data_IF_658965712610
#
_entry.id   IF_658965712610
#
_cell.length_a   1.000
_cell.length_b   1.000
_cell.length_c   1.000
_cell.angle_alpha   90.00
_cell.angle_beta   90.00
_cell.angle_gamma   90.00
#
_symmetry.space_group_name_H-M   'P 1'
#
loop_
_entity.id
_entity.type
_entity.pdbx_description
1 polymer ?
#
# COMPACT_ATOMS: atom_id res chain seq x y z
N UNK A 1 8.59 -26.90 -18.37
CA UNK A 1 8.80 -27.30 -17.54
C UNK A 1 8.93 -26.41 -15.85
N UNK A 2 9.76 -25.63 -16.19
CA UNK A 2 10.00 -24.55 -15.21
C UNK A 2 8.93 -23.71 -14.68
N UNK A 3 8.49 -23.29 -15.71
CA UNK A 3 7.44 -22.45 -15.55
C UNK A 3 5.80 -23.20 -14.73
N UNK A 4 6.32 -24.35 -15.41
CA UNK A 4 4.61 -25.23 -14.45
C UNK A 4 4.78 -25.60 -12.85
N UNK A 5 5.94 -25.92 -12.83
CA UNK A 5 6.13 -26.41 -11.20
C UNK A 5 6.27 -24.90 -11.01
N UNK A 6 6.03 -23.83 -10.98
CA UNK A 6 6.34 -22.55 -9.94
C UNK A 6 4.65 -22.34 -9.53
N UNK A 7 3.79 -22.20 -10.96
CA UNK A 7 2.68 -21.75 -10.89
C UNK A 7 1.97 -22.62 -10.21
N UNK A 8 2.20 -23.87 -9.88
CA UNK A 8 1.63 -25.50 -9.35
C UNK A 8 2.02 -24.29 -7.66
N UNK A 9 3.37 -23.99 -7.35
CA UNK A 9 3.97 -24.10 -6.41
C UNK A 9 2.88 -22.72 -5.55
N UNK A 10 2.30 -21.83 -6.22
CA UNK A 10 1.88 -20.09 -5.73
C UNK A 10 0.17 -21.20 -5.01
N UNK A 11 -0.30 -22.17 -6.01
CA UNK A 11 -1.59 -22.71 -5.75
C UNK A 11 -1.25 -24.18 -4.86
N UNK A 12 -0.66 -23.80 -3.71
CA UNK A 12 -0.03 -24.85 -2.56
C UNK A 12 -0.66 -24.07 -0.90
N UNK A 13 -1.55 -24.57 -0.59
CA UNK A 13 -2.31 -24.36 0.86
C UNK A 13 -1.64 -24.17 1.74
N UNK A 14 -0.41 -24.67 1.62
CA UNK A 14 0.52 -24.96 2.99
C UNK A 14 1.66 -23.31 2.51
N UNK A 15 1.73 -22.39 1.10
CA UNK A 15 2.28 -21.47 0.77
C UNK A 15 1.41 -20.29 0.58
N UNK A 16 0.01 -20.66 0.52
CA UNK A 16 -0.59 -19.67 0.56
C UNK A 16 -1.34 -19.29 2.75
N UNK A 17 -1.21 -20.18 3.91
CA UNK A 17 -1.14 -20.29 4.77
C UNK A 17 0.31 -19.35 4.97
N UNK A 18 1.28 -19.75 4.64
CA UNK A 18 2.91 -18.99 4.98
C UNK A 18 2.71 -17.47 4.61
N UNK A 19 2.29 -16.96 3.27
CA UNK A 19 1.51 -15.83 2.96
C UNK A 19 0.74 -15.13 4.12
N UNK A 20 -0.18 -15.33 4.11
CA UNK A 20 -1.37 -15.19 5.08
C UNK A 20 -0.35 -15.33 6.45
N UNK A 21 0.27 -15.63 6.78
CA UNK A 21 0.63 -15.29 8.56
C UNK A 21 2.23 -14.74 8.22
N UNK A 22 2.71 -14.50 7.21
CA UNK A 22 3.68 -13.01 6.88
C UNK A 22 3.10 -11.65 7.15
N UNK A 23 1.51 -11.84 6.23
CA UNK A 23 1.14 -10.83 6.03
C UNK A 23 0.48 -10.30 7.09
N UNK A 24 0.48 -10.93 8.43
CA UNK A 24 -0.13 -10.89 9.65
C UNK A 24 0.61 -10.50 10.45
N UNK A 25 2.24 -10.85 10.29
CA UNK A 25 3.07 -10.76 11.06
C UNK A 25 4.25 -9.38 11.11
N UNK A 26 4.09 -8.60 11.90
CA UNK A 26 4.41 -6.77 12.68
C UNK A 26 6.29 -7.21 11.93
N UNK A 27 6.52 -6.44 11.53
CA UNK A 27 7.95 -6.43 11.25
C UNK A 27 8.61 -6.00 12.17
N UNK A 28 10.19 -6.19 13.26
CA UNK A 28 10.81 -7.01 12.27
C UNK A 28 10.35 -8.60 12.41
N UNK A 29 10.23 -9.26 11.28
CA UNK A 29 9.92 -10.94 10.84
C UNK A 29 10.87 -11.62 11.78
N UNK A 30 10.21 -12.52 12.33
CA UNK A 30 11.02 -13.26 12.92
C UNK A 30 10.50 -14.57 12.51
N UNK A 31 11.40 -15.22 11.59
CA UNK A 31 10.99 -16.78 11.20
C UNK A 31 10.85 -17.94 11.87
N UNK A 32 11.30 -17.87 12.67
CA UNK A 32 11.32 -19.05 14.05
C UNK A 32 9.75 -19.09 14.30
N UNK A 33 9.12 -17.77 14.40
CA UNK A 33 7.89 -17.64 14.87
C UNK A 33 6.59 -17.95 14.01
N UNK A 34 7.15 -17.60 13.01
CA UNK A 34 6.29 -18.14 11.74
C UNK A 34 6.10 -19.69 11.38
N UNK A 35 7.72 -20.28 11.62
CA UNK A 35 7.81 -21.91 11.70
C UNK A 35 7.03 -22.34 12.75
N UNK A 36 7.48 -21.80 14.29
CA UNK A 36 5.77 -22.51 15.36
C UNK A 36 4.87 -22.52 15.16
N UNK A 37 4.35 -20.92 14.63
CA UNK A 37 2.79 -20.86 13.97
C UNK A 37 2.01 -22.19 12.96
N UNK A 38 2.99 -22.47 11.99
CA UNK A 38 2.96 -23.36 11.03
C UNK A 38 2.93 -24.67 11.32
N UNK A 39 3.89 -24.87 12.26
CA UNK A 39 4.44 -26.05 12.94
C UNK A 39 5.39 -26.27 11.39
N UNK A 40 6.09 -25.66 10.85
CA UNK A 40 7.02 -26.25 9.83
C UNK A 40 8.63 -26.08 10.72
N UNK A 41 9.71 -26.70 10.10
CA UNK A 41 10.93 -26.71 10.27
C UNK A 41 11.47 -25.47 9.66
N UNK A 42 12.09 -24.56 10.65
CA UNK A 42 13.06 -23.16 9.94
C UNK A 42 12.94 -23.49 8.76
N UNK A 43 14.26 -24.26 8.48
CA UNK A 43 14.63 -24.64 6.76
C UNK A 43 13.72 -24.20 5.86
N UNK A 44 12.71 -25.37 5.89
CA UNK A 44 11.40 -25.20 5.22
C UNK A 44 11.33 -23.58 4.75
N UNK A 45 10.47 -23.08 5.68
CA UNK A 45 9.77 -21.85 5.82
C UNK A 45 10.52 -20.93 4.58
N UNK A 46 12.35 -21.02 5.23
CA UNK A 46 13.19 -20.09 4.50
C UNK A 46 13.38 -20.45 2.95
N UNK A 47 13.28 -21.69 2.58
CA UNK A 47 13.17 -22.61 1.59
C UNK A 47 11.90 -21.55 0.67
N UNK A 48 10.76 -21.86 1.05
CA UNK A 48 9.68 -21.02 0.62
C UNK A 48 9.80 -19.57 0.30
N UNK A 49 9.81 -19.18 1.63
CA UNK A 49 10.33 -17.47 1.62
C UNK A 49 11.52 -17.14 -0.08
N UNK A 50 12.39 -17.77 -0.14
CA UNK A 50 13.20 -17.83 -0.99
C UNK A 50 12.23 -18.04 -2.23
N UNK A 51 12.00 -19.12 -2.33
CA UNK A 51 11.11 -19.81 -3.37
C UNK A 51 10.44 -18.25 -3.94
N UNK A 52 9.42 -17.52 -3.19
CA UNK A 52 8.61 -16.76 -3.08
C UNK A 52 9.12 -15.15 -3.44
N UNK A 53 10.60 -15.27 -3.41
CA UNK A 53 11.31 -14.08 -3.44
C UNK A 53 11.69 -14.12 -5.00
N UNK A 54 12.26 -15.31 -5.45
CA UNK A 54 12.75 -15.80 -6.80
C UNK A 54 11.44 -15.65 -8.06
N UNK A 55 9.69 -16.02 -7.43
CA UNK A 55 8.97 -15.68 -8.52
C UNK A 55 9.35 -13.98 -8.49
N UNK A 56 9.51 -13.30 -7.90
CA UNK A 56 9.59 -11.88 -7.48
C UNK A 56 8.11 -11.09 -6.46
N UNK A 57 7.80 -12.09 -5.55
CA UNK A 57 7.12 -11.72 -4.42
C UNK A 57 8.03 -11.04 -3.60
N UNK A 58 7.60 -10.26 -3.10
CA UNK A 58 8.42 -9.48 -1.72
C UNK A 58 6.98 -9.42 -0.63
N UNK A 59 8.03 -8.24 0.14
CA UNK A 59 7.04 -7.90 1.69
C UNK A 59 7.29 -7.16 2.27
N UNK A 60 6.22 -5.86 2.18
CA UNK A 60 6.92 -4.90 2.95
C UNK A 60 5.94 -4.66 4.27
N UNK A 61 6.44 -4.08 5.56
CA UNK A 61 5.50 -3.44 6.33
C UNK A 61 4.54 -2.41 5.89
N UNK A 62 3.37 -2.51 6.30
CA UNK A 62 2.00 -2.03 6.76
C UNK A 62 2.14 -0.97 7.52
N UNK A 63 1.41 0.22 7.74
CA UNK A 63 1.23 0.74 8.55
C UNK A 63 0.09 2.27 8.41
N UNK A 64 -0.50 2.25 8.75
CA UNK A 64 -1.58 3.52 8.73
C UNK A 64 -0.63 4.94 8.60
N UNK A 65 -1.23 5.65 7.47
CA UNK A 65 -0.14 6.88 7.30
C UNK A 65 -0.90 8.00 7.95
N UNK A 66 -1.98 8.04 8.94
CA UNK A 66 -2.17 9.35 9.77
C UNK A 66 -1.77 8.89 10.92
N UNK A 67 -1.00 7.86 11.86
CA UNK A 67 -0.36 7.25 12.72
C UNK A 67 1.06 7.96 12.90
N UNK A 68 1.03 8.73 11.21
CA UNK A 68 2.64 8.69 11.26
C UNK A 68 2.39 10.84 10.58
N UNK A 69 1.07 11.00 10.59
CA UNK A 69 0.93 12.66 10.67
C UNK A 69 1.15 12.65 9.02
N UNK A 70 1.00 11.18 8.16
CA UNK A 70 0.65 11.79 6.35
C UNK A 70 -1.06 11.51 6.05
N UNK A 71 -1.13 12.04 4.93
CA UNK A 71 -2.32 11.10 4.24
C UNK A 71 -2.08 11.09 2.88
N UNK A 72 -3.29 10.52 1.75
CA UNK A 72 -3.06 10.63 0.44
C UNK A 72 -3.32 11.23 -0.09
N UNK A 73 -2.75 12.57 -1.39
CA UNK A 73 -3.58 13.33 -2.14
C UNK A 73 -3.38 11.97 -3.55
N UNK A 74 -4.41 12.03 -4.09
CA UNK A 74 -5.00 11.13 -5.51
C UNK A 74 -5.50 12.45 -6.44
N UNK A 75 -4.10 12.36 -7.80
CA UNK A 75 -4.59 12.82 -9.04
C UNK A 75 -4.54 12.16 -9.57
N UNK A 76 -5.36 12.13 -10.63
CA UNK A 76 -5.65 11.51 -12.12
C UNK A 76 -5.53 12.77 -13.39
N UNK A 77 -4.21 12.13 -14.24
CA UNK A 77 -4.36 13.15 -15.19
C UNK A 77 -4.38 12.28 -16.64
N UNK A 78 -4.82 13.11 -17.56
CA UNK A 78 -5.06 12.95 -19.27
C UNK A 78 -3.89 12.73 -20.18
N UNK A 79 -2.94 13.00 -19.33
CA UNK A 79 -1.43 12.91 -20.26
C UNK A 79 -0.39 11.96 -19.29
N UNK A 80 0.39 11.59 -19.27
CA UNK A 80 1.43 10.84 -18.53
C UNK A 80 1.93 11.73 -17.83
N UNK A 81 2.24 11.11 -16.52
CA UNK A 81 2.87 12.07 -15.19
C UNK A 81 4.04 12.85 -15.69
N UNK A 82 4.54 11.92 -16.13
CA UNK A 82 6.17 12.79 -16.71
C UNK A 82 6.04 13.54 -17.46
N UNK A 83 5.27 13.78 -18.55
CA UNK A 83 5.04 15.22 -18.87
C UNK A 83 3.93 15.83 -18.51
N UNK A 84 3.00 16.19 -17.09
CA UNK A 84 2.66 17.00 -16.43
C UNK A 84 3.74 17.61 -15.91
N UNK A 85 5.21 16.53 -14.87
CA UNK A 85 5.98 16.96 -14.57
C UNK A 85 6.71 18.21 -15.08
N UNK A 86 7.15 17.92 -16.65
CA UNK A 86 8.02 18.73 -16.93
C UNK A 86 7.33 20.25 -16.98
N UNK A 87 6.12 20.17 -17.46
CA UNK A 87 5.08 21.55 -17.49
C UNK A 87 4.60 22.41 -15.75
N UNK A 88 5.48 22.04 -14.88
CA UNK A 88 5.18 22.36 -13.63
C UNK A 88 6.17 23.12 -13.51
N UNK A 89 6.00 24.63 -12.72
CA UNK A 89 7.06 25.34 -12.60
C UNK A 89 8.69 24.84 -11.51
N UNK A 90 9.19 25.20 -11.80
CA UNK A 90 10.92 23.96 -11.78
C UNK A 90 10.92 23.95 -10.58
N UNK A 91 10.34 24.78 -9.06
CA UNK A 91 10.41 24.66 -7.95
C UNK A 91 9.57 23.73 -7.57
N UNK A 92 8.10 23.88 -8.41
CA UNK A 92 7.17 22.43 -7.87
C UNK A 92 7.35 21.13 -8.26
N UNK A 93 8.14 21.26 -9.44
CA UNK A 93 8.62 20.19 -10.49
C UNK A 93 9.72 19.10 -9.62
N UNK A 94 10.30 19.97 -8.98
CA UNK A 94 11.80 19.04 -8.13
C UNK A 94 11.14 18.77 -6.41
N UNK A 95 10.00 19.09 -6.61
CA UNK A 95 9.16 18.36 -5.17
C UNK A 95 8.55 16.81 -5.59
N UNK A 96 7.70 17.19 -6.58
CA UNK A 96 6.55 16.02 -6.67
C UNK A 96 7.51 14.54 -7.06
N UNK A 97 8.84 14.42 -7.18
CA UNK A 97 9.23 12.96 -7.31
C UNK A 97 9.30 12.98 -5.99
N UNK A 98 9.95 13.65 -5.24
CA UNK A 98 9.27 13.16 -3.33
C UNK A 98 8.78 12.74 -2.75
N UNK A 99 7.53 13.20 -3.17
CA UNK A 99 6.18 12.89 -2.83
C UNK A 99 5.27 12.29 -3.27
N UNK A 100 6.25 11.35 -3.99
CA UNK A 100 5.17 10.20 -5.19
C UNK A 100 5.40 9.12 -3.94
N UNK A 101 4.41 8.53 -3.44
CA UNK A 101 3.93 7.47 -3.25
C UNK A 101 3.83 6.01 -4.30
N UNK A 102 2.83 6.64 -4.97
CA UNK A 102 2.69 5.31 -5.68
C UNK A 102 2.50 6.13 -7.45
N UNK A 103 2.44 5.80 -8.88
CA UNK A 103 1.71 5.97 -10.11
C UNK A 103 1.81 4.66 -10.85
N UNK A 104 1.00 4.86 -11.69
CA UNK A 104 0.29 3.85 -12.63
C UNK A 104 -0.28 4.69 -13.62
N UNK A 105 -0.59 4.00 -15.33
CA UNK A 105 -1.50 4.30 -16.07
C UNK A 105 -2.68 3.47 -16.49
N UNK A 106 -3.97 4.04 -16.58
CA UNK A 106 -4.22 2.81 -17.53
C UNK A 106 -4.16 3.01 -18.89
N UNK A 107 -5.09 1.74 -19.56
CA UNK A 107 -5.08 1.82 -21.15
C UNK A 107 -6.57 1.60 -21.72
N UNK A 108 -7.49 0.84 -20.43
CA UNK A 108 -8.25 0.83 -20.98
C UNK A 108 -9.73 1.85 -19.72
N UNK A 109 -11.02 2.64 -19.67
CA UNK A 109 -11.41 2.44 -21.10
C UNK A 109 -10.57 3.69 -21.68
N UNK A 110 -10.23 4.52 -21.09
CA UNK A 110 -9.16 5.16 -22.03
C UNK A 110 -7.79 5.37 -21.14
N UNK A 111 -6.99 6.33 -21.50
CA UNK A 111 -5.43 6.41 -20.86
C UNK A 111 -5.96 7.57 -19.60
N UNK A 112 -5.75 7.13 -18.73
CA UNK A 112 -5.65 8.11 -17.17
C UNK A 112 -4.38 7.79 -16.67
N UNK A 113 -3.19 8.70 -16.25
CA UNK A 113 -2.18 8.83 -15.56
C UNK A 113 -2.87 9.01 -14.13
N UNK A 114 -2.71 8.01 -13.10
CA UNK A 114 -2.89 8.40 -11.54
C UNK A 114 -1.54 8.74 -11.05
N UNK A 115 -1.59 9.27 -9.89
CA UNK A 115 -0.44 9.81 -9.63
C UNK A 115 -0.95 9.68 -7.50
N UNK A 116 -0.37 8.65 -6.47
CA UNK A 116 -0.75 9.21 -5.31
C UNK A 116 0.75 9.65 -4.62
N UNK A 117 0.48 10.72 -3.64
CA UNK A 117 0.86 11.69 -3.05
C UNK A 117 1.11 11.83 -1.82
N UNK A 118 2.59 11.35 -1.16
CA UNK A 118 2.09 11.69 0.13
C UNK A 118 1.82 13.66 1.30
N UNK A 119 1.80 13.79 1.46
CA UNK A 119 0.73 15.13 2.19
C UNK A 119 1.22 14.63 3.61
N UNK A 120 0.86 15.96 4.20
CA UNK A 120 0.77 15.94 5.96
C UNK A 120 -0.54 16.03 6.26
N UNK A 121 -0.59 15.11 7.42
CA UNK A 121 -2.38 14.93 8.07
C UNK A 121 -2.19 15.93 9.08
N UNK A 122 -3.83 17.30 8.34
CA UNK A 122 -3.77 18.08 8.97
C UNK A 122 -3.31 19.63 8.41
N UNK A 123 -3.42 19.36 6.97
CA UNK A 123 -2.49 20.58 6.60
C UNK A 123 -3.20 21.36 5.64
N UNK A 124 -3.60 22.53 4.87
CA UNK A 124 -4.37 23.00 3.59
C UNK A 124 -4.08 22.62 2.90
N UNK A 125 -3.28 21.89 2.18
CA UNK A 125 -2.38 20.83 1.01
C UNK A 125 -3.57 21.42 -0.18
N UNK A 126 -4.96 21.15 -0.36
CA UNK A 126 -5.69 21.13 -1.13
C UNK A 126 -5.57 22.10 -1.72
N UNK A 127 -6.29 23.72 -0.69
CA UNK A 127 -6.01 24.56 -1.39
C UNK A 127 -4.91 25.05 -2.34
N UNK A 128 -3.85 24.97 -1.81
CA UNK A 128 -2.39 25.13 -2.36
C UNK A 128 -1.93 24.30 -3.48
N UNK A 129 -2.53 22.47 -3.53
CA UNK A 129 -2.11 21.78 -4.63
C UNK A 129 -3.25 22.15 -5.50
N UNK A 130 -4.51 22.28 -5.48
CA UNK A 130 -5.30 22.51 -6.61
C UNK A 130 -4.45 24.23 -7.46
N UNK A 131 -4.21 24.90 -6.26
CA UNK A 131 -3.67 26.41 -6.67
C UNK A 131 -2.43 26.42 -8.20
N UNK A 132 -1.60 25.56 -7.09
CA UNK A 132 -0.43 25.37 -8.44
C UNK A 132 -1.05 24.34 -9.25
N UNK A 133 -1.55 23.71 -9.30
CA UNK A 133 -2.00 22.87 -10.68
C UNK A 133 -2.68 23.45 -11.62
N UNK A 134 -3.73 24.13 -10.96
CA UNK A 134 -4.77 25.60 -11.93
C UNK A 134 -3.52 26.56 -12.12
N UNK A 135 -2.64 27.28 -11.67
CA UNK A 135 -1.50 28.05 -12.11
C UNK A 135 -1.03 27.38 -13.52
N UNK A 136 -0.80 26.13 -13.61
CA UNK A 136 0.03 25.22 -14.45
C UNK A 136 -1.11 24.98 -15.59
N UNK A 137 -1.99 25.04 -15.59
CA UNK A 137 -2.75 24.67 -16.39
C UNK A 137 -2.81 23.14 -16.83
N UNK A 138 -3.17 23.09 -15.88
CA UNK A 138 -3.00 21.28 -15.79
C UNK A 138 -4.38 20.36 -15.61
N UNK A 139 -5.10 20.01 -16.76
CA UNK A 139 -6.28 19.77 -16.89
C UNK A 139 -6.27 18.11 -15.64
N UNK A 140 -7.17 18.18 -14.77
CA UNK A 140 -7.33 16.66 -14.07
C UNK A 140 -8.17 15.66 -14.87
N UNK A 141 -8.80 14.85 -14.69
CA UNK A 141 -9.25 13.92 -15.19
C UNK A 141 -10.69 12.92 -14.37
N UNK A 142 -9.68 13.28 -13.72
CA UNK A 142 -10.87 12.89 -11.87
C UNK A 142 -10.63 14.03 -10.87
N UNK A 143 -11.63 13.91 -10.01
CA UNK A 143 -11.75 15.13 -9.28
C UNK A 143 -10.74 14.52 -8.09
N UNK A 144 -9.76 15.53 -7.44
CA UNK A 144 -8.67 15.06 -6.65
C UNK A 144 -9.25 14.95 -5.20
N UNK A 145 -8.74 14.25 -4.78
CA UNK A 145 -9.23 14.08 -2.62
C UNK A 145 -8.31 13.89 -2.14
N UNK A 146 -8.46 13.72 -0.91
CA UNK A 146 -7.14 13.12 0.25
C UNK A 146 -8.19 11.84 0.55
N UNK A 147 -7.31 10.86 0.77
CA UNK A 147 -7.73 9.82 1.25
C UNK A 147 -7.02 9.75 2.78
N UNK A 148 -7.52 9.76 3.75
CA UNK A 148 -7.40 10.00 5.07
C UNK A 148 -7.36 8.16 5.46
N UNK A 149 -8.00 7.59 4.93
CA UNK A 149 -8.33 6.05 4.98
C UNK A 149 -7.56 5.44 3.85
N UNK A 150 -6.39 4.43 4.34
CA UNK A 150 -5.31 3.34 3.46
C UNK A 150 -5.76 1.53 4.14
N UNK A 151 -6.02 1.29 3.59
CA UNK A 151 -6.52 -0.20 3.47
C UNK A 151 -5.71 -1.22 3.09
N UNK A 152 -4.83 -2.01 2.92
CA UNK A 152 -4.24 -3.28 2.20
C UNK A 152 -4.83 -4.47 2.17
N UNK A 153 -5.05 -5.41 1.31
CA UNK A 153 -5.22 -6.65 1.06
C UNK A 153 -4.53 -7.40 1.79
N UNK A 154 -5.28 -8.36 3.04
CA UNK A 154 -4.81 -9.26 3.62
C UNK A 154 -5.21 -10.73 3.77
N UNK A 155 -5.23 -11.42 2.44
CA UNK A 155 -5.84 -12.28 2.25
C UNK A 155 -5.98 -13.35 3.13
N UNK A 156 -7.36 -14.49 3.14
CA UNK A 156 -6.86 -15.05 4.27
C UNK A 156 -7.69 -16.51 3.38
N UNK A 157 -7.03 -17.74 3.51
CA UNK A 157 -6.98 -18.67 3.18
C UNK A 157 -8.30 -19.60 2.69
N UNK A 158 -9.83 -19.06 4.51
CA UNK A 158 -11.03 -19.28 3.94
C UNK A 158 -11.33 -19.01 2.95
N UNK A 159 -11.31 -17.54 2.13
CA UNK A 159 -11.44 -17.54 0.77
C UNK A 159 -10.89 -17.92 0.25
N UNK A 160 -9.36 -18.86 -0.63
CA UNK A 160 -9.65 -19.36 -1.44
C UNK A 160 -10.24 -20.97 -1.97
N UNK A 161 -10.55 -20.71 -3.13
CA UNK A 161 -11.72 -22.08 -3.54
C UNK A 161 -10.73 -23.02 -3.91
N UNK A 162 -10.84 -23.70 -3.96
CA UNK A 162 -10.85 -25.13 -4.23
C UNK A 162 -11.15 -25.85 -5.28
N UNK A 163 -10.04 -26.47 -6.20
CA UNK A 163 -8.67 -26.75 -6.44
C UNK A 163 -7.62 -25.68 -6.85
N UNK A 164 -8.20 -24.31 -7.31
CA UNK A 164 -7.13 -23.51 -8.10
C UNK A 164 -6.91 -22.45 -7.71
N UNK A 165 -7.33 -22.43 -5.63
CA UNK A 165 -6.84 -21.38 -5.06
C UNK A 165 -6.90 -20.05 -5.72
N UNK A 166 -7.89 -20.17 -6.62
CA UNK A 166 -8.73 -18.47 -6.83
C UNK A 166 -10.03 -17.94 -5.49
N UNK A 167 -10.50 -16.49 -5.46
CA UNK A 167 -11.24 -16.10 -4.70
C UNK A 167 -12.66 -16.82 -4.96
N UNK A 168 -13.01 -17.43 -3.82
CA UNK A 168 -14.60 -17.85 -3.36
C UNK A 168 -15.46 -16.52 -3.33
N UNK A 169 -15.77 -16.30 -4.35
CA UNK A 169 -16.57 -15.09 -4.61
C UNK A 169 -17.87 -15.40 -4.04
N UNK A 170 -18.25 -16.36 -4.23
CA UNK A 170 -19.97 -16.93 -3.64
C UNK A 170 -19.96 -16.42 -1.99
N UNK A 171 -18.50 -17.22 -1.13
CA UNK A 171 -18.52 -16.91 0.48
C UNK A 171 -18.11 -15.55 0.52
N UNK A 172 -17.39 -14.63 -0.15
CA UNK A 172 -17.16 -13.74 0.01
C UNK A 172 -18.66 -12.40 0.23
N UNK A 173 -19.34 -12.99 -1.24
CA UNK A 173 -20.80 -12.37 -1.22
C UNK A 173 -21.69 -12.68 0.04
N UNK A 174 -21.29 -13.78 0.18
CA UNK A 174 -22.52 -14.29 1.78
C UNK A 174 -21.85 -13.62 3.04
N UNK A 175 -20.66 -13.66 3.22
CA UNK A 175 -20.24 -13.02 4.39
C UNK A 175 -20.15 -11.67 4.05
N UNK A 176 -20.61 -10.90 3.02
CA UNK A 176 -21.08 -9.21 3.08
C UNK A 176 -22.39 -9.04 3.25
N UNK A 177 -23.26 -10.46 3.61
CA UNK A 177 -24.93 -10.14 3.36
C UNK A 177 -24.77 -10.20 5.21
N UNK A 178 -23.80 -10.75 5.79
CA UNK A 178 -24.04 -11.32 7.55
C UNK A 178 -23.84 -9.59 8.34
N UNK A 179 -24.14 -9.51 9.49
CA UNK A 179 -23.78 -8.38 9.73
C UNK A 179 -22.34 -8.46 10.59
N UNK A 180 -21.91 -7.42 10.24
CA UNK A 180 -20.41 -7.30 10.80
C UNK A 180 -20.72 -6.58 12.13
N UNK A 181 -19.47 -6.58 13.24
CA UNK A 181 -19.87 -5.94 14.40
C UNK A 181 -19.03 -4.37 13.90
N UNK A 182 -20.20 -3.24 13.89
CA UNK A 182 -20.28 -1.99 13.74
C UNK A 182 -18.36 -1.45 14.56
N UNK A 183 -17.70 -2.24 15.62
CA UNK A 183 -16.72 -2.03 16.51
C UNK A 183 -15.56 -1.87 15.13
N UNK A 184 -15.16 -2.53 14.31
CA UNK A 184 -13.83 -2.66 13.49
C UNK A 184 -13.72 -1.55 12.49
N UNK A 185 -15.20 -0.83 12.32
CA UNK A 185 -15.16 0.22 11.64
C UNK A 185 -15.03 1.48 12.21
N UNK A 186 -15.43 1.64 13.89
CA UNK A 186 -14.80 3.10 14.48
C UNK A 186 -13.90 2.66 14.63
N UNK A 187 -12.71 1.89 14.94
CA UNK A 187 -11.48 1.55 15.20
C UNK A 187 -11.02 2.01 13.83
N UNK A 188 -11.12 1.93 12.68
CA UNK A 188 -10.88 2.51 11.47
C UNK A 188 -10.51 4.19 11.47
N UNK A 189 -11.81 4.60 11.91
CA UNK A 189 -11.72 6.37 11.78
C UNK A 189 -11.32 6.52 12.87
N UNK A 190 -10.80 6.31 14.30
CA UNK A 190 -10.08 6.76 15.39
C UNK A 190 -8.57 6.32 15.09
N UNK A 191 -8.09 7.10 14.14
CA UNK A 191 -6.46 7.35 14.71
C UNK A 191 -5.88 8.80 14.45
N UNK A 192 -5.01 8.89 15.74
CA UNK A 192 -4.20 10.59 16.15
C UNK A 192 -2.63 9.70 15.76
N UNK A 193 -1.80 10.94 15.13
CA UNK A 193 -0.86 10.70 14.43
C UNK A 193 0.27 10.59 16.08
N UNK A 194 1.15 10.06 15.49
CA UNK A 194 2.24 9.56 16.74
C UNK A 194 2.87 10.47 16.58
N UNK A 195 4.08 11.24 17.69
CA UNK A 195 5.02 12.12 17.57
C UNK A 195 6.65 11.13 17.31
N UNK A 196 6.95 11.13 16.11
CA UNK A 196 7.88 10.05 15.83
C UNK A 196 9.81 10.85 16.15
N UNK A 197 10.39 10.28 16.39
CA UNK A 197 12.04 10.56 16.10
C UNK A 197 12.27 10.05 14.46
N UNK A 198 13.37 10.94 13.88
CA UNK A 198 14.12 10.48 12.48
C UNK A 198 14.20 9.32 12.30
N UNK A 199 14.87 8.43 13.58
CA UNK A 199 15.26 7.41 13.80
C UNK A 199 13.91 6.06 13.22
N UNK A 200 13.26 7.18 14.05
CA UNK A 200 12.16 6.05 13.89
C UNK A 200 11.66 5.97 12.09
N UNK A 201 11.44 7.83 11.67
CA UNK A 201 10.82 7.49 10.26
C UNK A 201 12.02 6.71 9.66
N UNK A 202 13.29 6.82 9.46
CA UNK A 202 13.90 5.54 8.73
C UNK A 202 13.98 4.27 8.80
N UNK A 203 13.72 3.90 10.16
CA UNK A 203 13.05 2.37 10.32
C UNK A 203 12.09 2.22 9.35
N UNK A 204 10.96 3.07 9.79
CA UNK A 204 9.70 2.74 8.71
C UNK A 204 9.96 2.34 7.73
N UNK A 205 10.45 3.50 7.03
CA UNK A 205 11.19 3.62 5.79
C UNK A 205 11.84 2.44 5.15
N UNK A 206 12.95 2.05 5.83
CA UNK A 206 13.63 0.85 5.85
C UNK A 206 12.23 -0.66 5.79
N UNK A 207 11.16 -0.46 6.34
CA UNK A 207 10.54 -2.15 6.60
C UNK A 207 9.66 -1.82 5.07
N UNK A 208 9.23 -0.63 5.08
CA UNK A 208 8.20 -0.23 4.02
C UNK A 208 8.79 -0.68 2.47
N UNK A 209 10.41 -0.62 2.53
CA UNK A 209 11.11 -1.42 0.97
C UNK A 209 10.97 -2.56 1.21
N UNK A 210 11.30 -3.26 2.60
CA UNK A 210 11.52 -5.11 2.48
C UNK A 210 11.30 -5.32 4.42
N UNK A 211 10.38 -5.92 4.34
CA UNK A 211 9.45 -6.03 5.71
C UNK A 211 10.64 -7.10 6.14
N UNK A 212 11.44 -7.96 5.71
CA UNK A 212 12.24 -8.94 6.01
C UNK A 212 13.77 -8.44 6.11
N UNK A 213 14.48 -6.97 6.02
CA UNK A 213 15.27 -6.09 6.35
C UNK A 213 15.66 -6.80 7.81
N UNK A 214 16.85 -7.42 7.82
CA UNK A 214 17.68 -7.42 9.38
C UNK A 214 17.83 -6.04 9.96
N UNK A 215 17.10 -5.97 11.42
CA UNK A 215 17.95 -5.15 12.16
C UNK A 215 19.26 -4.96 12.09
N UNK A 216 20.09 -5.50 11.78
CA UNK A 216 21.94 -5.17 11.40
C UNK A 216 22.14 -4.66 10.37
N UNK A 217 21.36 -4.76 9.28
CA UNK A 217 21.61 -3.82 7.94
C UNK A 217 20.86 -2.40 8.38
N UNK A 218 20.07 -2.38 9.23
CA UNK A 218 19.20 -0.86 9.38
C UNK A 218 20.75 -0.24 10.16
N UNK A 219 20.55 -1.07 10.98
CA UNK A 219 22.09 -0.43 11.69
C UNK A 219 22.95 -0.14 11.39
N UNK A 220 23.90 -1.18 10.36
CA UNK A 220 24.83 -0.52 9.22
C UNK A 220 24.35 0.06 8.52
N UNK A 221 23.22 0.60 7.77
CA UNK A 221 23.30 1.63 6.92
C UNK A 221 22.69 3.17 7.45
N UNK A 222 22.67 2.60 8.95
CA UNK A 222 22.05 4.18 9.58
C UNK A 222 23.56 4.54 10.62
N UNK A 223 24.28 3.67 10.61
CA UNK A 223 25.57 3.81 10.97
C UNK A 223 25.38 3.89 13.01
N UNK A 224 24.46 3.33 13.48
CA UNK A 224 23.88 3.15 14.81
C UNK A 224 24.08 1.83 15.51
N UNK A 225 24.17 1.67 16.58
CA UNK A 225 24.29 0.30 17.44
C UNK A 225 23.26 -0.42 16.84
N UNK A 226 23.30 -1.61 17.04
CA UNK A 226 22.14 -2.43 16.87
C UNK A 226 21.09 -2.64 18.15
N UNK A 227 21.62 -1.65 19.60
CA UNK A 227 20.90 -2.54 20.42
C UNK A 227 20.07 -0.43 20.54
N UNK A 228 20.63 0.41 19.88
CA UNK A 228 20.29 1.59 19.94
C UNK A 228 18.95 1.42 18.58
N UNK A 229 19.08 0.55 17.61
CA UNK A 229 17.49 0.39 16.63
C UNK A 229 16.51 -0.46 17.67
N UNK A 230 16.94 -1.49 17.47
CA UNK A 230 16.10 -2.44 18.88
C UNK A 230 15.33 -1.33 20.08
N UNK A 231 15.55 -0.85 20.65
CA UNK A 231 15.45 0.31 21.47
C UNK A 231 14.14 1.21 20.67
N UNK A 232 14.42 1.87 19.59
CA UNK A 232 14.02 2.46 19.23
C UNK A 232 12.40 1.44 18.60
N UNK A 233 12.93 0.56 18.17
CA UNK A 233 11.51 -0.69 17.83
C UNK A 233 11.25 -0.74 18.69
N UNK A 234 11.61 -1.61 19.87
CA UNK A 234 10.24 -1.66 21.31
C UNK A 234 9.58 -0.39 21.86
N UNK A 235 10.11 0.64 22.18
CA UNK A 235 9.85 1.76 22.72
C UNK A 235 8.94 2.38 21.95
N UNK A 236 8.96 3.19 20.49
CA UNK A 236 8.33 4.04 19.62
C UNK A 236 7.76 3.01 18.59
N UNK A 237 7.92 1.78 17.92
CA UNK A 237 7.00 1.32 17.02
C UNK A 237 6.44 0.62 17.40
N UNK A 238 7.07 -0.45 18.44
CA UNK A 238 5.79 -1.71 18.80
C UNK A 238 5.39 -1.38 19.74
N UNK A 239 5.94 -1.20 20.39
CA UNK A 239 4.97 -0.51 22.24
C UNK A 239 3.43 0.49 21.28
N UNK A 240 3.67 1.05 20.43
CA UNK A 240 2.64 2.21 19.99
C UNK A 240 1.85 1.30 18.71
N UNK A 241 1.90 0.44 18.37
CA UNK A 241 1.15 -0.21 17.40
C UNK A 241 1.50 0.04 15.81
N UNK A 242 2.50 0.67 15.30
CA UNK A 242 2.67 1.75 14.16
C UNK A 242 2.42 0.92 12.87
N UNK A 243 2.65 -0.19 13.28
CA UNK A 243 2.64 -1.68 12.43
C UNK A 243 1.55 -2.37 12.16
N UNK A 244 1.06 -2.92 10.78
CA UNK A 244 -0.45 -3.29 11.13
C UNK A 244 -0.12 -4.79 10.10
N UNK A 245 1.13 -5.03 10.44
CA UNK A 245 1.51 -6.39 9.61
C UNK A 245 2.14 -6.06 8.42
N UNK A 246 2.17 -6.69 7.57
CA UNK A 246 2.84 -6.40 6.17
C UNK A 246 1.62 -6.78 5.05
N UNK A 247 2.55 -6.29 4.16
CA UNK A 247 1.76 -6.42 2.41
C UNK A 247 3.08 -6.81 1.46
N UNK A 248 2.32 -7.24 0.41
CA UNK A 248 2.37 -7.88 -0.76
C UNK A 248 3.42 -6.75 -1.40
N UNK A 249 4.53 -6.73 -1.95
CA UNK A 249 5.57 -5.54 -2.51
C UNK A 249 5.40 -5.21 -3.95
N UNK A 250 5.18 -6.54 -4.68
CA UNK A 250 5.24 -6.62 -6.17
C UNK A 250 3.90 -7.96 -6.35
N UNK A 251 2.66 -6.80 -7.24
CA UNK A 251 1.18 -7.65 -7.42
C UNK A 251 1.23 -9.31 -8.36
N UNK A 252 2.73 -8.90 -9.06
CA UNK A 252 2.58 -9.67 -10.16
C UNK A 252 3.89 -10.49 -10.02
N UNK A 253 4.13 -11.79 -9.57
CA UNK A 253 5.14 -12.61 -10.16
C UNK A 253 5.88 -12.15 -11.80
N UNK A 254 7.15 -12.60 -12.08
CA UNK A 254 7.38 -12.15 -13.29
C UNK A 254 6.45 -13.35 -13.96
N UNK A 255 6.10 -14.56 -13.63
CA UNK A 255 4.97 -15.21 -14.24
C UNK A 255 3.93 -14.89 -15.01
N UNK A 256 3.36 -14.15 -13.46
CA UNK A 256 1.81 -13.81 -13.20
C UNK A 256 1.25 -12.50 -14.69
N UNK A 257 2.29 -11.69 -14.39
CA UNK A 257 2.07 -10.63 -15.86
C UNK A 257 0.71 -11.30 -17.02
N UNK A 258 1.16 -12.31 -17.69
CA UNK A 258 0.69 -12.90 -18.74
C UNK A 258 -0.87 -13.04 -18.33
N UNK A 259 -1.13 -13.45 -16.88
CA UNK A 259 -2.36 -14.13 -16.72
C UNK A 259 -3.22 -13.22 -15.78
N UNK A 260 -3.12 -12.07 -15.50
CA UNK A 260 -3.56 -11.41 -14.28
C UNK A 260 -4.17 -9.96 -14.88
N UNK A 261 -5.07 -9.26 -14.48
CA UNK A 261 -5.41 -7.79 -14.99
C UNK A 261 -5.23 -7.10 -13.74
N UNK A 262 -4.56 -5.91 -14.22
CA UNK A 262 -4.90 -5.04 -12.49
C UNK A 262 -6.08 -4.68 -13.21
N UNK A 263 -6.85 -4.56 -11.90
CA UNK A 263 -8.47 -3.06 -12.02
C UNK A 263 -8.21 -2.23 -11.15
N UNK A 264 -8.88 -1.34 -11.91
CA UNK A 264 -8.62 0.07 -10.51
C UNK A 264 -10.09 0.62 -10.81
N UNK A 265 -10.59 0.28 -9.50
CA UNK A 265 -12.38 1.18 -9.48
C UNK A 265 -11.70 2.20 -9.02
N UNK A 266 -12.63 3.17 -9.51
CA UNK A 266 -12.46 4.64 -8.59
C UNK A 266 -14.52 5.16 -8.40
N UNK A 267 -14.66 5.63 -7.23
CA UNK A 267 -15.82 6.13 -7.63
C UNK A 267 -16.56 6.68 -6.23
N UNK A 268 -17.85 6.87 -5.98
CA UNK A 268 -18.29 7.79 -5.01
C UNK A 268 -19.22 6.96 -4.53
N UNK A 269 -19.08 7.23 -2.88
CA UNK A 269 -20.59 6.30 -2.22
C UNK A 269 -20.93 7.10 -0.69
N UNK A 270 -22.38 7.84 -0.92
CA UNK A 270 -22.48 8.77 0.17
C UNK A 270 -22.84 8.06 1.50
N UNK A 271 -23.03 6.42 1.77
CA UNK A 271 -23.12 6.19 2.69
C UNK A 271 -21.63 5.09 3.15
N UNK A 272 -20.41 5.92 4.29
CA UNK A 272 -19.30 5.43 4.02
C UNK A 272 -19.53 4.04 5.20
N UNK A 273 -20.25 3.76 5.64
CA UNK A 273 -20.60 2.64 6.54
C UNK A 273 -20.20 1.27 5.87
N UNK A 274 -21.45 1.38 4.59
CA UNK A 274 -21.51 0.38 3.65
C UNK A 274 -20.26 0.08 2.72
N UNK A 275 -19.93 1.22 2.53
CA UNK A 275 -18.36 1.41 1.60
C UNK A 275 -17.37 0.27 2.42
N UNK A 276 -17.33 1.09 4.22
CA UNK A 276 -16.31 0.24 4.74
C UNK A 276 -16.44 -1.33 5.06
N UNK A 277 -17.87 -1.50 5.26
CA UNK A 277 -18.29 -2.85 5.39
C UNK A 277 -17.86 -3.74 3.94
N UNK A 278 -17.72 -3.44 3.08
CA UNK A 278 -17.63 -3.77 1.81
C UNK A 278 -15.65 -4.04 1.57
N UNK A 279 -15.03 -3.42 1.80
CA UNK A 279 -13.50 -2.82 2.03
C UNK A 279 -13.45 -4.20 3.40
N UNK A 280 -14.30 -3.96 4.46
CA UNK A 280 -13.64 -4.85 5.60
C UNK A 280 -13.80 -6.28 5.39
N UNK A 281 -14.31 -6.37 4.30
CA UNK A 281 -14.52 -7.72 4.03
C UNK A 281 -13.75 -8.41 2.50
N UNK A 282 -13.80 -7.50 1.76
CA UNK A 282 -13.01 -7.73 -0.03
C UNK A 282 -11.38 -7.85 0.57
N UNK A 283 -10.92 -7.21 1.74
CA UNK A 283 -9.78 -7.01 1.90
C UNK A 283 -8.97 -8.46 2.25
N UNK A 284 -9.81 -9.37 2.49
CA UNK A 284 -9.30 -10.82 2.90
C UNK A 284 -9.32 -11.67 1.33
N UNK A 285 -9.54 -11.15 0.39
CA UNK A 285 -9.48 -11.95 -0.93
C UNK A 285 -8.16 -11.59 -1.66
N UNK A 286 -7.65 -12.40 -1.79
CA UNK A 286 -6.18 -12.83 -2.77
C UNK A 286 -6.30 -11.94 -3.83
N UNK A 287 -7.57 -11.48 -4.09
CA UNK A 287 -7.57 -10.52 -5.16
C UNK A 287 -7.64 -9.04 -5.10
N UNK A 288 -7.75 -9.12 -4.42
CA UNK A 288 -7.88 -7.56 -3.57
C UNK A 288 -6.57 -6.69 -2.90
N UNK A 289 -5.91 -5.79 -3.51
CA UNK A 289 -4.52 -5.35 -3.36
C UNK A 289 -4.49 -4.03 -2.42
N UNK A 290 -5.67 -2.96 -2.49
CA UNK A 290 -5.56 -1.89 -1.64
C UNK A 290 -6.95 -1.15 -1.95
N UNK A 291 -7.43 -0.74 -0.78
CA UNK A 291 -8.64 0.12 -1.12
C UNK A 291 -7.71 2.33 -0.52
N UNK A 292 -7.97 3.01 -0.97
CA UNK A 292 -7.99 4.48 -0.44
C UNK A 292 -9.10 5.05 -0.14
N UNK A 293 -9.61 5.64 0.80
CA UNK A 293 -10.86 6.43 0.86
C UNK A 293 -10.90 7.65 1.46
N UNK A 294 -11.52 8.52 0.92
CA UNK A 294 -11.99 9.95 1.70
C UNK A 294 -13.09 10.12 1.91
N UNK A 295 -12.82 9.79 3.69
CA UNK A 295 -14.02 9.85 4.59
C UNK A 295 -15.05 11.07 4.30
N UNK A 296 -14.09 12.34 4.18
CA UNK A 296 -14.83 13.64 3.87
C UNK A 296 -15.62 13.48 2.84
N UNK A 297 -15.34 13.46 1.59
CA UNK A 297 -15.91 13.52 0.34
C UNK A 297 -16.43 12.28 -0.36
N UNK A 298 -16.70 11.31 0.57
CA UNK A 298 -17.48 9.78 -0.21
C UNK A 298 -16.59 9.34 -1.01
N UNK A 299 -15.08 9.92 -1.49
CA UNK A 299 -14.79 9.36 -2.59
C UNK A 299 -14.10 8.53 -2.26
N UNK A 300 -13.37 7.17 -3.56
CA UNK A 300 -12.48 6.21 -3.45
C UNK A 300 -11.97 5.39 -4.05
N UNK A 301 -10.75 4.76 -4.16
CA UNK A 301 -10.32 4.31 -5.15
C UNK A 301 -10.16 2.73 -4.68
N UNK A 302 -9.94 1.88 -5.44
CA UNK A 302 -9.72 0.68 -5.23
C UNK A 302 -8.57 -0.46 -6.25
N UNK A 303 -7.97 -1.24 -5.86
CA UNK A 303 -7.36 -1.65 -6.58
C UNK A 303 -7.20 -3.19 -6.54
N UNK A 304 -7.49 -3.95 -7.52
CA UNK A 304 -7.70 -5.47 -7.95
C UNK A 304 -6.53 -6.26 -8.74
N UNK A 305 -6.11 -7.15 -8.28
CA UNK A 305 -5.36 -8.19 -9.37
C UNK A 305 -6.24 -9.06 -10.10
N UNK A 306 -7.01 -9.25 -10.58
CA UNK A 306 -7.79 -10.64 -11.09
C UNK A 306 -7.11 -11.27 -11.88
N UNK A 307 -7.36 -12.82 -11.97
CA UNK A 307 -6.84 -13.65 -12.67
C UNK A 307 -7.85 -13.48 -14.10
N UNK A 308 -6.86 -13.80 -15.26
CA UNK A 308 -8.21 -13.56 -16.39
C UNK A 308 -8.68 -14.68 -16.61
N UNK A 309 -9.12 -15.52 -16.37
CA UNK A 309 -10.15 -16.72 -16.05
C UNK A 309 -11.09 -16.61 -15.40
N UNK A 310 -11.23 -15.36 -14.20
CA UNK A 310 -12.40 -14.78 -13.31
C UNK A 310 -12.84 -14.03 -13.40
N UNK A 311 -12.16 -13.14 -14.46
CA UNK A 311 -13.26 -11.98 -14.98
C UNK A 311 -14.52 -11.68 -14.91
N UNK A 312 -15.11 -12.95 -15.86
CA UNK A 312 -16.78 -12.84 -15.43
C UNK A 312 -17.59 -13.24 -14.46
N UNK A 313 -16.67 -13.79 -13.74
CA UNK A 313 -16.90 -14.18 -12.17
C UNK A 313 -16.58 -12.91 -11.26
N UNK A 314 -15.61 -11.80 -11.28
CA UNK A 314 -15.20 -10.67 -11.14
C UNK A 314 -16.44 -9.99 -11.31
N UNK A 315 -16.85 -9.91 -12.48
CA UNK A 315 -18.26 -8.97 -13.75
C UNK A 315 -19.43 -8.98 -12.94
N UNK A 316 -19.39 -10.36 -11.93
CA UNK A 316 -21.02 -10.93 -11.56
C UNK A 316 -20.77 -10.44 -10.51
N UNK A 317 -19.72 -10.54 -9.57
CA UNK A 317 -19.68 -10.10 -8.24
C UNK A 317 -20.17 -8.52 -7.68
N UNK A 318 -19.42 -7.82 -8.90
CA UNK A 318 -19.18 -6.25 -8.63
C UNK A 318 -20.42 -5.79 -9.09
N UNK A 319 -21.22 -6.47 -9.64
CA UNK A 319 -22.80 -6.57 -10.65
C UNK A 319 -23.61 -6.82 -8.74
N UNK A 320 -23.41 -7.50 -8.36
CA UNK A 320 -24.10 -7.88 -7.23
C UNK A 320 -24.25 -7.37 -5.36
N UNK A 321 -22.47 -6.73 -5.90
CA UNK A 321 -22.02 -5.87 -4.72
C UNK A 321 -22.38 -4.18 -5.18
N UNK A 322 -23.48 -3.58 -6.42
CA UNK A 322 -23.37 -2.68 -6.33
C UNK A 322 -23.32 -1.36 -5.73
N UNK A 323 -24.83 -1.89 -4.95
CA UNK A 323 -25.13 -1.05 -3.80
C UNK A 323 -24.24 -0.86 -2.71
N UNK A 324 -23.18 -1.92 -2.45
CA UNK A 324 -21.98 -1.44 -1.57
C UNK A 324 -21.21 -0.25 -2.43
N UNK A 325 -21.08 -0.33 -3.55
CA UNK A 325 -20.05 0.43 -4.41
C UNK A 325 -20.66 1.83 -4.61
N UNK A 326 -21.77 2.25 -4.60
CA UNK A 326 -22.11 3.30 -5.11
C UNK A 326 -22.08 3.70 -6.81
N UNK A 327 -21.24 4.82 -7.08
CA UNK A 327 -21.40 5.35 -8.32
C UNK A 327 -19.67 4.93 -8.37
N UNK A 328 -19.37 4.20 -9.92
CA UNK A 328 -17.48 4.15 -9.87
C UNK A 328 -17.57 3.95 -11.55
N UNK A 329 -16.11 4.15 -11.37
CA UNK A 329 -15.79 3.70 -13.02
C UNK A 329 -14.86 2.39 -13.06
N UNK A 330 -14.73 1.43 -13.87
CA UNK A 330 -13.30 0.85 -13.56
C UNK A 330 -12.47 1.14 -14.86
N UNK A 331 -11.02 0.50 -14.60
CA UNK A 331 -10.17 1.30 -15.47
C UNK A 331 -9.41 0.06 -15.35
N UNK A 332 -8.71 -0.60 -16.47
CA UNK A 332 -7.44 -1.10 -16.56
C UNK A 332 -6.31 -0.93 -16.34
N UNK A 333 -5.32 -1.12 -15.53
CA UNK A 333 -3.78 -0.52 -15.63
C UNK A 333 -3.14 -1.18 -16.19
N UNK A 334 -1.91 -0.64 -17.04
CA UNK A 334 -0.97 -1.20 -17.30
C UNK A 334 0.22 -1.43 -16.33
N UNK A 335 0.78 -2.38 -15.94
CA UNK A 335 1.71 -3.30 -15.13
C UNK A 335 2.91 -2.34 -15.28
N UNK A 336 3.21 -2.45 -16.13
CA UNK A 336 4.83 -1.94 -16.91
C UNK A 336 4.92 -0.46 -16.42
N UNK A 337 3.81 0.24 -16.16
CA UNK A 337 4.24 1.75 -15.45
C UNK A 337 3.75 2.27 -13.81
N UNK A 338 3.65 0.94 -13.04
CA UNK A 338 3.69 0.79 -11.91
C UNK A 338 4.91 1.36 -11.09
N UNK A 339 5.08 2.48 -10.35
CA UNK A 339 5.96 2.62 -9.53
C UNK A 339 5.35 2.93 -8.26
N UNK A 340 6.16 2.55 -7.37
CA UNK A 340 6.02 2.60 -5.76
C UNK A 340 6.94 2.96 -4.92
N UNK A 341 7.01 4.24 -4.09
CA UNK A 341 8.38 4.49 -3.57
C UNK A 341 7.59 4.74 -1.59
N UNK A 342 8.94 4.75 -1.12
CA UNK A 342 8.70 4.83 0.62
C UNK A 342 8.76 6.12 1.28
N UNK A 343 7.93 6.69 2.29
CA UNK A 343 8.07 7.25 2.91
C UNK A 343 8.70 8.55 2.72
N UNK A 344 8.27 9.53 2.89
CA UNK A 344 9.49 10.73 2.31
C UNK A 344 10.66 11.50 3.00
N UNK A 345 11.33 10.22 4.17
CA UNK A 345 12.07 10.87 5.10
C UNK A 345 13.40 11.91 4.84
N UNK A 346 13.15 12.17 3.77
CA UNK A 346 13.89 13.82 3.71
C UNK A 346 12.67 14.74 4.26
N UNK A 347 11.73 15.02 3.84
CA UNK A 347 10.98 16.05 4.30
C UNK A 347 10.24 16.00 5.92
N UNK A 348 11.09 14.91 6.45
CA UNK A 348 10.89 14.63 8.06
C UNK A 348 11.48 16.03 8.74
N UNK A 349 10.55 16.84 9.16
CA UNK A 349 11.76 17.91 10.07
C UNK A 349 11.78 17.66 11.45
N UNK A 350 12.93 17.27 11.83
CA UNK A 350 13.47 16.46 13.35
C UNK A 350 12.95 17.77 14.54
N UNK A 351 13.01 19.16 13.93
CA UNK A 351 13.18 20.08 14.89
C UNK A 351 11.76 20.17 15.81
N UNK A 352 10.89 20.67 14.26
CA UNK A 352 9.46 20.23 14.41
C UNK A 352 8.94 19.37 15.24
N UNK A 353 9.53 17.90 14.39
CA UNK A 353 9.01 16.33 14.75
C UNK A 353 7.40 16.29 13.58
N UNK A 354 7.75 16.93 12.75
CA UNK A 354 6.20 16.93 11.72
C UNK A 354 7.15 16.44 9.83
N UNK A 355 6.46 17.02 9.48
CA UNK A 355 6.21 16.54 7.66
C UNK A 355 6.22 18.15 7.18
N UNK A 356 7.60 18.37 6.58
CA UNK A 356 7.54 19.77 6.21
C UNK A 356 8.65 19.52 4.61
N UNK A 357 7.01 19.74 3.72
CA UNK A 357 7.53 19.78 2.17
C UNK A 357 8.11 20.89 1.86
N UNK A 358 8.80 22.19 2.31
CA UNK A 358 9.41 22.91 1.55
C UNK A 358 10.98 22.30 1.05
N UNK A 359 11.44 22.94 -0.25
CA UNK A 359 12.60 22.48 -0.59
C UNK A 359 13.58 22.55 0.27
N UNK A 360 13.80 24.07 1.15
CA UNK A 360 14.83 23.88 2.38
C UNK A 360 14.54 23.40 3.11
N UNK A 361 13.98 22.56 3.51
CA UNK A 361 13.81 21.39 4.53
C UNK A 361 14.29 20.48 4.04
N UNK A 362 14.03 19.91 3.13
CA UNK A 362 14.67 18.61 1.97
C UNK A 362 15.98 18.56 1.76
N UNK A 363 16.58 19.96 1.07
CA UNK A 363 18.13 20.00 0.73
C UNK A 363 18.68 20.12 2.10
N UNK A 364 18.34 20.58 3.29
CA UNK A 364 18.79 20.62 4.48
C UNK A 364 19.14 19.41 5.12
N UNK A 365 17.66 18.43 5.13
CA UNK A 365 17.81 17.08 5.32
C UNK A 365 18.93 16.42 4.76
N UNK A 366 18.75 16.71 3.04
CA UNK A 366 19.89 15.97 2.35
C UNK A 366 20.97 15.77 2.85
N UNK A 367 21.33 17.61 3.25
CA UNK A 367 22.72 17.57 3.81
C UNK A 367 22.81 16.66 5.04
N UNK A 368 22.29 16.99 6.14
CA UNK A 368 22.43 16.12 7.50
C UNK A 368 22.40 14.58 7.15
N UNK A 369 21.72 14.26 6.12
CA UNK A 369 21.77 12.62 6.45
C UNK A 369 23.38 12.38 5.56
N UNK A 370 23.67 13.11 4.41
CA UNK A 370 24.93 12.98 4.20
C UNK A 370 25.95 12.87 4.52
N UNK A 371 25.86 14.02 5.75
CA UNK A 371 26.99 13.81 7.19
C UNK A 371 26.80 12.38 7.78
N UNK A 372 25.21 12.22 8.39
CA UNK A 372 25.10 11.15 9.28
C UNK A 372 25.73 10.11 8.41
N UNK A 373 25.57 9.56 7.31
CA UNK A 373 26.55 8.52 6.78
C UNK A 373 27.45 8.87 6.26
N UNK A 374 28.53 10.09 6.47
CA UNK A 374 29.88 10.00 6.45
C UNK A 374 30.39 9.68 7.90
N UNK A 375 30.22 10.65 8.69
CA UNK A 375 30.37 10.28 10.11
C UNK A 375 30.61 8.90 10.21
#
# INVERSE_FOLDING_TARGET
>A
MRVIDEAFFLKRYDVNLLIEQIMRTDPPIRISKIAEDLNEPISQIRRKISKLYNLGYGFKGDFDLRRIGLSTLVLGFNEPIDDVIKKLPRNFSQYLPFLRRWQGETFSPKHLSIALMYIPYNYDVLANAYGILEKANISLEIKPFIADISIIGKPRTKYFGLPDYLTNWELLYNDLKKEEDEEDIKEILKIDPINLDLIDVLILASYQKDAFTPVSKIASDLKLSISKINRHLKTHIEKRKIFNGCSIKQLISKLDIQNRIMMLLIGKNEDLSTLLKFISIVKNSPEFYSALVDSNNNMYMMLFSIMFSEIDLFSKFIKNVKEYLGEYNIFILNPSTIKSYTIPFLAYNREIKNWDFEISVIDIMKEKLEALLKA
#
